data_IF_992561866856
#
_entry.id   IF_992561866856
#
_cell.length_a   1.000
_cell.length_b   1.000
_cell.length_c   1.000
_cell.angle_alpha   90.00
_cell.angle_beta   90.00
_cell.angle_gamma   90.00
#
_symmetry.space_group_name_H-M   'P 1'
#
loop_
_entity.id
_entity.type
_entity.pdbx_description
1 polymer ?
#
# COMPACT_ATOMS: atom_id res chain seq x y z
N UNK A 1 9.16 14.28 -19.75
CA UNK A 1 9.54 13.09 -20.17
C UNK A 1 11.17 12.56 -19.62
N UNK A 2 10.94 12.03 -18.64
CA UNK A 2 12.32 11.08 -18.33
C UNK A 2 12.84 10.15 -19.24
N UNK A 3 14.22 10.21 -19.06
CA UNK A 3 14.59 9.06 -20.70
C UNK A 3 15.53 7.74 -19.94
N UNK A 4 15.52 8.32 -18.79
CA UNK A 4 16.54 7.30 -18.16
C UNK A 4 16.04 5.93 -18.06
N UNK A 5 16.37 4.86 -19.10
CA UNK A 5 15.30 3.76 -18.48
C UNK A 5 16.09 2.52 -17.59
N UNK A 6 17.29 2.66 -17.17
CA UNK A 6 18.32 1.71 -16.16
C UNK A 6 18.88 2.73 -15.14
N UNK A 7 19.19 1.78 -14.53
CA UNK A 7 19.57 2.01 -12.90
C UNK A 7 21.12 2.11 -13.04
N UNK A 8 22.13 3.53 -12.86
CA UNK A 8 23.33 3.37 -12.49
C UNK A 8 24.08 3.91 -11.90
N UNK A 9 25.21 3.11 -11.40
CA UNK A 9 25.74 3.91 -10.32
C UNK A 9 27.48 4.36 -11.06
N UNK A 10 27.56 5.78 -10.23
CA UNK A 10 28.91 6.14 -10.78
C UNK A 10 29.70 6.54 -9.62
N UNK A 11 30.88 6.12 -9.23
CA UNK A 11 31.93 6.33 -8.43
C UNK A 11 32.87 7.42 -8.66
N UNK A 12 32.53 8.91 -7.96
CA UNK A 12 33.16 10.00 -8.13
C UNK A 12 34.29 9.67 -7.78
N UNK A 13 35.32 10.66 -8.38
CA UNK A 13 36.52 10.80 -8.18
C UNK A 13 36.76 10.79 -6.22
N UNK A 14 35.75 11.78 -5.94
CA UNK A 14 36.18 12.37 -5.02
C UNK A 14 35.76 11.42 -3.47
N UNK A 15 35.32 10.38 -3.97
CA UNK A 15 34.72 9.23 -3.34
C UNK A 15 33.24 8.82 -2.88
N UNK A 16 32.28 10.30 -3.46
CA UNK A 16 30.68 10.02 -3.58
C UNK A 16 30.34 8.90 -4.37
N UNK A 17 28.92 8.51 -4.29
CA UNK A 17 28.34 7.53 -5.12
C UNK A 17 27.20 7.92 -5.55
N UNK A 18 26.65 8.31 -6.73
CA UNK A 18 25.48 8.61 -7.46
C UNK A 18 25.28 6.79 -7.72
N UNK A 19 23.53 7.42 -7.46
CA UNK A 19 23.03 6.29 -8.08
C UNK A 19 22.34 7.11 -8.96
N UNK A 20 22.14 6.85 -10.26
CA UNK A 20 20.89 7.50 -11.68
C UNK A 20 19.96 6.89 -11.54
N UNK A 21 18.51 6.76 -10.85
CA UNK A 21 17.63 5.93 -10.91
C UNK A 21 16.73 6.46 -12.39
N UNK A 22 15.95 5.35 -13.08
CA UNK A 22 15.42 6.09 -13.71
C UNK A 22 14.20 6.56 -13.27
N UNK A 23 12.94 7.59 -13.46
CA UNK A 23 12.12 8.40 -13.05
C UNK A 23 11.25 7.01 -12.74
N UNK A 24 10.54 6.65 -11.10
CA UNK A 24 9.84 5.78 -10.96
C UNK A 24 8.51 6.12 -11.01
N UNK A 25 7.95 5.73 -11.70
CA UNK A 25 5.73 6.06 -12.27
C UNK A 25 5.38 5.15 -11.20
N UNK A 26 5.44 4.15 -10.59
CA UNK A 26 4.54 3.72 -9.31
C UNK A 26 5.69 3.43 -8.69
N UNK A 27 5.86 3.96 -7.02
CA UNK A 27 6.16 2.91 -5.91
C UNK A 27 4.55 2.45 -5.42
N UNK A 28 5.02 0.88 -5.76
CA UNK A 28 3.20 0.89 -5.13
C UNK A 28 3.85 0.30 -3.79
N UNK A 29 2.47 0.08 -2.36
CA UNK A 29 3.49 0.21 -0.84
C UNK A 29 3.41 -1.70 -1.47
N UNK A 30 4.74 -1.86 -0.99
CA UNK A 30 5.29 -3.17 -1.14
C UNK A 30 5.41 -4.08 0.60
N UNK A 31 5.30 -2.72 1.24
CA UNK A 31 5.56 -3.52 2.66
C UNK A 31 4.68 -2.26 3.57
N UNK A 32 3.46 -2.64 3.64
CA UNK A 32 2.61 -1.22 4.01
C UNK A 32 2.30 -0.91 5.26
N UNK A 33 3.21 -1.98 6.66
CA UNK A 33 2.36 -1.74 8.00
C UNK A 33 3.17 -0.77 8.64
N UNK A 34 4.54 -1.39 8.67
CA UNK A 34 5.91 -0.50 9.56
C UNK A 34 6.10 1.22 9.01
N UNK A 35 6.46 1.55 7.64
CA UNK A 35 6.52 2.32 6.66
C UNK A 35 5.39 3.90 6.88
N UNK A 36 4.42 3.77 6.76
CA UNK A 36 3.24 4.10 6.66
C UNK A 36 3.12 4.37 8.58
N UNK A 37 2.98 3.83 8.94
CA UNK A 37 2.23 3.81 10.65
C UNK A 37 3.33 4.50 10.99
N UNK A 38 5.01 4.96 10.52
CA UNK A 38 5.69 5.61 11.03
C UNK A 38 5.61 7.59 10.54
N UNK A 39 5.20 7.41 9.43
CA UNK A 39 4.98 8.64 8.59
C UNK A 39 3.42 9.32 9.13
N UNK A 40 2.84 8.57 9.72
CA UNK A 40 1.44 9.22 9.68
C UNK A 40 1.02 9.14 11.74
N UNK A 41 2.26 8.44 12.06
CA UNK A 41 2.05 8.24 13.54
C UNK A 41 1.05 9.15 14.27
N UNK A 42 1.32 10.54 14.09
CA UNK A 42 0.62 11.69 14.67
C UNK A 42 -0.80 11.03 14.80
N UNK A 43 -1.26 10.95 13.42
CA UNK A 43 -2.82 10.47 12.92
C UNK A 43 -3.00 9.39 13.70
N UNK A 44 -2.33 8.06 13.73
CA UNK A 44 -2.50 6.78 14.05
C UNK A 44 -2.49 7.18 15.42
N UNK A 45 -1.69 7.90 16.25
CA UNK A 45 -2.18 8.17 18.30
C UNK A 45 -3.29 8.74 17.89
N UNK A 46 -3.94 9.85 17.65
CA UNK A 46 -5.33 10.46 17.66
C UNK A 46 -6.20 9.16 17.17
N UNK A 47 -5.87 8.40 16.28
CA UNK A 47 -6.93 7.17 15.96
C UNK A 47 -7.69 6.41 16.73
N UNK A 48 -6.31 5.97 17.99
CA UNK A 48 -6.64 5.27 19.47
C UNK A 48 -8.05 6.13 20.16
N UNK A 49 -7.65 7.52 19.88
CA UNK A 49 -8.97 7.72 20.70
C UNK A 49 -10.16 8.14 20.41
N UNK A 50 -10.36 7.67 19.17
CA UNK A 50 -11.72 7.62 18.81
C UNK A 50 -12.45 7.30 19.39
N UNK A 51 -13.98 7.34 19.13
CA UNK A 51 -14.92 6.46 19.87
C UNK A 51 -15.01 5.24 19.13
N UNK A 52 -15.09 5.46 18.15
CA UNK A 52 -15.41 4.23 17.26
C UNK A 52 -14.00 3.62 16.48
N UNK A 53 -14.18 2.16 16.97
CA UNK A 53 -13.37 1.13 16.99
C UNK A 53 -12.77 1.18 15.05
N UNK A 54 -13.86 1.48 13.90
CA UNK A 54 -14.01 1.51 12.33
C UNK A 54 -14.16 2.84 12.06
N UNK A 55 -13.60 3.95 13.18
CA UNK A 55 -13.83 4.98 12.19
C UNK A 55 -13.13 5.29 11.13
N UNK A 56 -13.38 5.85 9.78
CA UNK A 56 -12.90 5.54 8.75
C UNK A 56 -12.71 7.02 8.87
N UNK A 57 -12.28 8.02 10.14
CA UNK A 57 -11.46 9.68 9.91
C UNK A 57 -12.50 10.66 8.58
N UNK A 58 -13.17 10.68 8.46
CA UNK A 58 -14.02 11.23 7.29
C UNK A 58 -15.09 11.93 7.45
N UNK A 59 -16.17 11.43 8.32
CA UNK A 59 -17.21 12.11 8.56
C UNK A 59 -17.71 11.79 10.28
N UNK A 60 -17.39 11.22 10.51
CA UNK A 60 -17.33 10.62 11.92
C UNK A 60 -17.83 11.73 13.21
N UNK A 61 -19.25 12.10 13.75
CA UNK A 61 -19.41 12.68 15.14
C UNK A 61 -18.01 11.66 16.33
N UNK A 62 -17.41 12.68 16.97
CA UNK A 62 -16.41 12.42 18.41
C UNK A 62 -15.08 11.57 17.66
N UNK A 63 -14.88 12.17 16.22
CA UNK A 63 -13.63 11.66 15.96
C UNK A 63 -12.40 12.69 16.06
N UNK A 64 -11.16 12.09 17.02
CA UNK A 64 -9.88 12.39 17.51
C UNK A 64 -9.28 13.30 16.58
N UNK A 65 -8.97 12.29 15.54
CA UNK A 65 -8.23 13.20 14.19
C UNK A 65 -9.05 14.40 13.87
N UNK A 66 -10.18 14.15 13.60
CA UNK A 66 -11.17 15.74 12.79
C UNK A 66 -11.13 16.80 13.77
N UNK A 67 -11.09 16.28 14.99
CA UNK A 67 -11.15 17.34 16.34
C UNK A 67 -9.15 18.00 16.40
N UNK A 68 -8.39 16.93 16.20
CA UNK A 68 -7.01 17.43 16.37
C UNK A 68 -6.57 18.25 14.89
N UNK A 69 -7.34 18.27 14.16
CA UNK A 69 -6.95 19.02 12.47
C UNK A 69 -7.69 20.30 12.88
N UNK A 70 -9.15 20.28 13.43
CA UNK A 70 -9.37 21.39 13.75
C UNK A 70 -8.99 22.65 14.89
N UNK A 71 -7.92 21.64 15.89
CA UNK A 71 -7.42 22.51 16.55
C UNK A 71 -5.91 22.92 15.91
N UNK A 72 -5.62 22.36 14.72
CA UNK A 72 -4.13 22.19 14.08
C UNK A 72 -3.12 21.80 14.70
N UNK A 73 -3.46 20.60 15.24
CA UNK A 73 -2.75 19.18 15.98
C UNK A 73 -2.42 18.72 14.78
N UNK A 74 -2.61 18.21 13.94
CA UNK A 74 -2.67 17.88 12.46
C UNK A 74 -2.48 18.89 11.65
N UNK A 75 -1.71 18.71 10.62
CA UNK A 75 -1.59 19.89 9.11
C UNK A 75 -2.52 18.67 8.41
N UNK A 76 -3.50 19.78 7.88
CA UNK A 76 -4.29 19.48 6.86
C UNK A 76 -3.81 18.73 5.91
N UNK A 77 -2.57 19.13 5.46
CA UNK A 77 -2.25 18.25 3.61
C UNK A 77 -1.77 17.03 4.33
N UNK A 78 -1.01 16.91 5.98
CA UNK A 78 -0.97 15.47 5.94
C UNK A 78 -2.44 14.26 6.62
N UNK A 79 -3.31 14.70 7.13
CA UNK A 79 -3.85 14.25 6.34
C UNK A 79 -5.01 13.31 5.48
N UNK A 80 -4.85 14.81 4.50
CA UNK A 80 -5.43 14.29 2.66
C UNK A 80 -4.19 13.47 1.99
N UNK A 81 -3.15 13.41 2.51
CA UNK A 81 -1.99 12.45 1.95
C UNK A 81 -2.44 10.84 3.08
N UNK A 82 -1.83 11.10 3.94
CA UNK A 82 -3.13 9.61 5.06
C UNK A 82 -4.63 9.23 4.25
N UNK A 83 -5.50 9.94 3.99
CA UNK A 83 -6.37 9.19 3.49
C UNK A 83 -6.19 8.92 1.90
N UNK A 84 -5.52 9.46 1.15
CA UNK A 84 -5.08 9.33 -0.39
C UNK A 84 -4.09 7.59 -0.09
N UNK A 85 -3.55 7.86 0.86
CA UNK A 85 -2.71 6.47 0.70
C UNK A 85 -3.41 5.23 1.52
N UNK A 86 -4.51 5.43 2.45
CA UNK A 86 -5.02 4.36 2.78
C UNK A 86 -6.20 4.11 1.52
N UNK A 87 -6.64 4.94 1.13
CA UNK A 87 -7.21 4.00 -0.24
C UNK A 87 -6.54 3.39 -1.43
N UNK A 88 -5.48 4.12 -1.82
CA UNK A 88 -4.26 3.36 -2.41
C UNK A 88 -4.29 1.94 -1.75
N UNK A 89 -4.00 1.70 -0.85
CA UNK A 89 -3.73 0.64 -0.06
C UNK A 89 -4.53 -0.72 -0.06
N UNK A 90 -6.26 -0.05 0.49
CA UNK A 90 -7.25 -0.80 -0.04
C UNK A 90 -7.50 -1.21 -1.20
N UNK A 91 -7.28 -0.32 -2.27
CA UNK A 91 -7.59 -1.40 -3.49
C UNK A 91 -6.18 -2.22 -3.82
N UNK A 92 -5.16 -1.61 -3.57
CA UNK A 92 -3.76 -3.02 -3.77
C UNK A 92 -4.33 -4.07 -3.26
N UNK A 93 -4.95 -4.39 -1.91
CA UNK A 93 -5.55 -5.40 -1.04
C UNK A 93 -6.25 -6.18 -1.64
N UNK A 94 -7.77 -5.24 -2.54
CA UNK A 94 -8.83 -5.97 -3.23
C UNK A 94 -7.68 -6.86 -4.16
N UNK A 95 -7.11 -6.18 -5.22
CA UNK A 95 -6.70 -6.66 -6.51
C UNK A 95 -5.94 -8.10 -5.65
N UNK A 96 -4.81 -8.11 -4.74
CA UNK A 96 -4.37 -9.30 -4.32
C UNK A 96 -4.98 -10.38 -3.46
N UNK A 97 -6.65 -9.71 -3.46
CA UNK A 97 -7.18 -11.03 -3.02
C UNK A 97 -7.86 -11.46 -3.97
N UNK A 98 -8.46 -10.67 -5.43
CA UNK A 98 -8.73 -11.11 -6.81
C UNK A 98 -7.51 -12.68 -7.51
N UNK A 99 -6.65 -12.07 -7.25
CA UNK A 99 -4.76 -12.51 -7.69
C UNK A 99 -5.35 -13.95 -7.24
N UNK A 100 -5.28 -13.66 -5.87
CA UNK A 100 -4.98 -15.34 -4.91
C UNK A 100 -6.21 -15.90 -5.24
N UNK A 101 -8.14 -15.79 -5.55
CA UNK A 101 -9.42 -16.14 -5.49
C UNK A 101 -8.47 -16.87 -7.19
N UNK A 102 -8.48 -16.02 -7.92
CA UNK A 102 -7.83 -16.93 -9.88
C UNK A 102 -6.97 -17.51 -9.54
N UNK A 103 -5.68 -17.80 -8.90
CA UNK A 103 -4.91 -18.45 -8.42
C UNK A 103 -5.32 -19.95 -8.26
N UNK A 104 -6.30 -19.63 -7.17
CA UNK A 104 -6.78 -20.89 -6.18
C UNK A 104 -7.68 -21.73 -7.07
N UNK A 105 -8.72 -20.40 -8.07
CA UNK A 105 -9.52 -21.70 -8.94
C UNK A 105 -8.67 -22.64 -10.20
N UNK A 106 -7.63 -21.70 -10.54
CA UNK A 106 -6.87 -22.45 -11.57
C UNK A 106 -6.46 -23.57 -10.86
N UNK A 107 -5.78 -23.54 -9.72
CA UNK A 107 -4.93 -24.78 -9.66
C UNK A 107 -5.94 -25.62 -9.20
N UNK A 108 -7.38 -25.62 -8.75
CA UNK A 108 -8.47 -26.72 -8.63
C UNK A 108 -9.13 -27.32 -10.15
N UNK A 109 -8.95 -26.48 -11.20
CA UNK A 109 -8.95 -26.67 -12.35
C UNK A 109 -8.27 -27.45 -12.91
N UNK A 110 -6.61 -27.33 -12.46
CA UNK A 110 -5.51 -28.32 -12.86
C UNK A 110 -6.24 -29.34 -12.55
N UNK A 111 -5.86 -29.64 -10.85
CA UNK A 111 -5.93 -31.03 -10.21
C UNK A 111 -7.23 -31.66 -10.72
N UNK A 112 -8.70 -30.73 -11.26
CA UNK A 112 -9.77 -32.13 -11.76
C UNK A 112 -9.20 -32.74 -13.24
N UNK A 113 -8.53 -32.05 -14.21
CA UNK A 113 -7.90 -32.32 -15.13
C UNK A 113 -7.22 -33.34 -15.26
N UNK A 114 -6.26 -33.13 -13.83
CA UNK A 114 -5.25 -34.51 -13.84
C UNK A 114 -6.18 -35.58 -13.49
N UNK A 115 -6.42 -35.25 -12.27
CA UNK A 115 -7.68 -36.77 -12.03
C UNK A 115 -8.60 -36.95 -12.90
N UNK A 116 -9.17 -36.34 -14.06
CA UNK A 116 -10.11 -37.23 -15.26
C UNK A 116 -9.02 -38.10 -16.15
N UNK A 117 -7.89 -37.07 -16.55
CA UNK A 117 -7.03 -38.38 -17.32
C UNK A 117 -6.12 -39.57 -16.28
N UNK A 118 -6.04 -39.10 -15.07
CA UNK A 118 -5.60 -40.77 -14.30
C UNK A 118 -7.37 -41.83 -14.37
N UNK A 119 -8.19 -41.10 -14.21
CA UNK A 119 -9.65 -41.92 -14.58
C UNK A 119 -10.02 -42.93 -15.74
N UNK A 120 -9.15 -41.63 -16.52
CA UNK A 120 -9.35 -42.42 -18.38
C UNK A 120 -8.46 -43.18 -18.86
N UNK A 121 -6.92 -43.35 -17.94
CA UNK A 121 -6.09 -44.67 -18.19
C UNK A 121 -6.18 -46.00 -17.82
N UNK A 122 -7.42 -46.22 -17.34
CA UNK A 122 -7.87 -47.21 -16.77
C UNK A 122 -9.32 -47.71 -17.10
#
# INVERSE_FOLDING_TARGET
RHVTSHRELLVLKCGGIMIDNPGMREVGIADTSLGLETTFESIIEYAENCRFKDCTHTHEEDCAVLTAIKNGEIDEDAYLNFQKMEKEKMHFELDAIERKKKDKDFGKMIKKVKKQRKDMKY
#
